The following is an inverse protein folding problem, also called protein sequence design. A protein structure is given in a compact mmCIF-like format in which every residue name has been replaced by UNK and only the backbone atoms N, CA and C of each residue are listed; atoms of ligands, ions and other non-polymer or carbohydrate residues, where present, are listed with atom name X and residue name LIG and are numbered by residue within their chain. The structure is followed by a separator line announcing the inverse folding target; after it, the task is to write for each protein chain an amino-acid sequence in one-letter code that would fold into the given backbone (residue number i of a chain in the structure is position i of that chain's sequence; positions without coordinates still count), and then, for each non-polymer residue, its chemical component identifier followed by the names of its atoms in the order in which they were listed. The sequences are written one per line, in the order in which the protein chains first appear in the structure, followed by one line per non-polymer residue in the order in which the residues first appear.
data_IF_893475950332
#
_entry.id   IF_893475950332
#
_cell.length_a   1.000
_cell.length_b   1.000
_cell.length_c   1.000
_cell.angle_alpha   90.00
_cell.angle_beta   90.00
_cell.angle_gamma   90.00
#
_symmetry.space_group_name_H-M   'P 1'
#
loop_
_entity.id
_entity.type
_entity.pdbx_description
1 polymer ?
#
# COMPACT_ATOMS: atom_id res chain seq x y z
N UNK A 1 76.27 -14.33 -8.44
CA UNK A 1 75.55 -12.55 -8.22
C UNK A 1 74.18 -13.00 -8.26
N UNK A 2 73.68 -13.01 -7.15
CA UNK A 2 72.52 -12.10 -6.55
C UNK A 2 70.98 -12.30 -7.69
N UNK A 3 70.43 -13.20 -6.85
CA UNK A 3 68.69 -13.11 -6.82
C UNK A 3 67.92 -12.18 -7.63
N UNK A 4 66.36 -12.82 -7.75
CA UNK A 4 65.44 -13.00 -6.93
C UNK A 4 64.21 -14.22 -7.28
N UNK A 5 63.67 -14.55 -6.16
CA UNK A 5 62.01 -15.20 -5.87
C UNK A 5 61.03 -14.66 -6.66
N UNK A 6 60.58 -15.94 -6.98
CA UNK A 6 59.09 -15.90 -7.82
C UNK A 6 58.61 -16.88 -7.05
N UNK A 7 57.29 -17.01 -5.93
CA UNK A 7 56.27 -18.24 -5.87
C UNK A 7 55.09 -17.43 -6.19
N UNK A 8 54.29 -18.10 -6.65
CA UNK A 8 52.92 -18.18 -6.57
C UNK A 8 52.32 -18.73 -7.68
N UNK A 9 51.04 -19.74 -7.82
CA UNK A 9 49.89 -20.10 -6.67
C UNK A 9 49.05 -20.82 -7.25
N UNK A 10 48.91 -21.82 -6.30
CA UNK A 10 47.79 -23.40 -6.91
C UNK A 10 46.54 -22.81 -7.51
N UNK A 11 46.04 -22.71 -8.53
CA UNK A 11 44.55 -22.40 -9.02
C UNK A 11 44.10 -23.11 -8.88
N UNK A 12 43.26 -23.27 -7.74
CA UNK A 12 42.07 -23.66 -7.00
C UNK A 12 40.76 -23.29 -8.01
N UNK A 13 40.34 -23.78 -9.11
CA UNK A 13 38.97 -23.54 -9.64
C UNK A 13 37.87 -23.49 -8.76
N UNK A 14 37.52 -22.08 -8.31
CA UNK A 14 36.25 -21.66 -7.79
C UNK A 14 35.10 -21.75 -8.85
N UNK A 15 34.64 -22.74 -8.82
CA UNK A 15 33.24 -22.64 -9.86
C UNK A 15 31.92 -21.96 -9.01
N UNK A 16 32.18 -20.69 -9.58
CA UNK A 16 31.11 -19.34 -9.03
C UNK A 16 29.94 -20.18 -9.66
N UNK A 17 28.99 -20.70 -9.40
CA UNK A 17 27.38 -20.97 -9.22
C UNK A 17 26.63 -20.00 -9.11
N UNK A 18 26.73 -19.41 -10.21
CA UNK A 18 25.91 -17.97 -10.31
C UNK A 18 24.05 -18.77 -10.13
N UNK A 19 23.95 -18.62 -9.17
CA UNK A 19 22.56 -18.69 -8.89
C UNK A 19 21.44 -17.85 -9.34
N UNK A 20 21.07 -17.74 -10.60
CA UNK A 20 19.83 -16.69 -11.17
C UNK A 20 19.26 -16.50 -9.97
N UNK A 21 18.77 -16.11 -9.01
CA UNK A 21 17.54 -15.88 -8.42
C UNK A 21 16.55 -15.33 -9.87
N UNK A 22 15.94 -15.89 -10.30
CA UNK A 22 14.94 -15.45 -11.08
C UNK A 22 14.13 -15.08 -9.84
N UNK A 23 13.80 -13.57 -9.33
CA UNK A 23 12.83 -12.61 -9.11
C UNK A 23 11.56 -13.32 -10.01
N UNK A 24 10.21 -13.92 -9.70
CA UNK A 24 9.66 -14.33 -10.44
C UNK A 24 8.81 -12.79 -10.45
N UNK A 25 8.56 -12.15 -11.62
CA UNK A 25 7.95 -11.22 -11.95
C UNK A 25 6.21 -11.39 -11.40
N UNK A 26 6.35 -10.21 -9.69
CA UNK A 26 5.43 -10.39 -9.07
C UNK A 26 3.58 -10.46 -10.71
N UNK A 27 3.46 -11.38 -10.71
CA UNK A 27 2.39 -11.35 -11.53
C UNK A 27 1.46 -10.42 -11.66
N UNK A 28 1.06 -9.66 -12.57
CA UNK A 28 0.89 -8.41 -12.80
C UNK A 28 -1.02 -8.17 -11.77
N UNK A 29 -1.21 -6.93 -11.50
CA UNK A 29 -2.41 -6.81 -10.30
C UNK A 29 -3.59 -7.13 -11.46
N UNK A 30 -4.78 -7.42 -10.96
CA UNK A 30 -5.79 -7.72 -11.20
C UNK A 30 -6.55 -6.80 -10.98
N UNK A 31 -7.15 -5.40 -12.47
CA UNK A 31 -7.65 -4.13 -11.79
C UNK A 31 -8.88 -4.38 -12.56
N UNK A 32 -9.79 -5.76 -12.83
CA UNK A 32 -11.04 -5.61 -12.88
C UNK A 32 -11.98 -5.01 -12.22
N UNK A 33 -13.15 -4.48 -12.03
CA UNK A 33 -14.16 -3.85 -11.53
C UNK A 33 -14.08 -4.70 -10.10
N UNK A 34 -14.05 -5.84 -9.72
CA UNK A 34 -14.26 -7.02 -8.79
C UNK A 34 -13.13 -7.32 -8.36
N UNK A 35 -11.75 -6.77 -8.96
CA UNK A 35 -10.63 -7.24 -7.89
C UNK A 35 -9.76 -5.57 -7.82
N UNK A 36 -9.70 -4.87 -8.18
CA UNK A 36 -8.58 -3.52 -8.47
C UNK A 36 -9.17 -3.02 -6.98
N UNK A 37 -9.63 -3.46 -6.05
CA UNK A 37 -9.61 -3.17 -4.51
C UNK A 37 -8.98 -4.23 -3.79
N UNK A 38 -8.85 -5.36 -4.37
CA UNK A 38 -8.17 -6.61 -3.57
C UNK A 38 -6.53 -6.49 -4.04
N UNK A 39 -6.65 -6.22 -5.28
CA UNK A 39 -4.84 -5.95 -5.36
C UNK A 39 -4.54 -4.49 -4.99
N UNK A 40 -4.96 -3.36 -4.68
CA UNK A 40 -4.78 -2.72 -3.87
C UNK A 40 -4.28 -2.64 -2.72
N UNK A 41 -5.59 -3.38 -1.98
CA UNK A 41 -5.15 -4.05 -0.42
C UNK A 41 -3.73 -4.62 -0.48
N UNK A 42 -3.26 -5.71 -1.49
CA UNK A 42 -2.07 -6.18 -1.51
C UNK A 42 -1.30 -5.47 -1.63
N UNK A 43 -1.01 -4.86 -2.50
CA UNK A 43 -0.23 -3.29 -2.91
C UNK A 43 0.18 -2.98 -1.31
N UNK A 44 -0.81 -2.45 -0.57
CA UNK A 44 -0.59 -1.74 0.32
C UNK A 44 0.25 -2.66 1.58
N UNK A 45 -0.33 -4.00 1.97
CA UNK A 45 0.53 -5.22 2.73
C UNK A 45 1.91 -4.89 2.61
N UNK A 46 2.35 -5.52 1.04
CA UNK A 46 3.00 -5.63 0.80
C UNK A 46 4.10 -4.41 0.91
N UNK A 47 3.83 -2.87 0.87
CA UNK A 47 4.30 -1.82 0.82
C UNK A 47 4.67 -1.90 2.89
N UNK A 48 3.91 -1.82 3.14
CA UNK A 48 3.78 -1.61 5.01
C UNK A 48 4.78 -2.65 5.20
N UNK A 49 4.70 -4.18 4.72
CA UNK A 49 5.36 -5.10 5.13
C UNK A 49 7.05 -4.75 5.25
N UNK A 50 6.95 -3.91 4.31
CA UNK A 50 8.99 -3.51 3.84
C UNK A 50 8.98 -2.16 4.93
N UNK A 51 8.28 -1.87 5.82
CA UNK A 51 8.84 -1.08 6.47
C UNK A 51 8.44 -0.90 8.30
N UNK A 52 9.89 -1.20 9.00
CA UNK A 52 10.15 -1.33 10.37
C UNK A 52 9.35 0.20 11.21
N UNK A 53 10.01 1.44 10.37
CA UNK A 53 9.37 2.58 11.07
C UNK A 53 8.23 3.04 10.32
N UNK A 54 7.53 3.29 11.52
CA UNK A 54 5.91 4.36 11.10
C UNK A 54 6.00 5.93 10.30
N UNK A 55 7.46 6.28 10.20
CA UNK A 55 7.15 7.50 9.21
C UNK A 55 7.08 6.84 7.62
N UNK A 56 8.07 5.55 7.62
CA UNK A 56 8.35 5.47 6.54
C UNK A 56 7.02 5.27 5.89
N UNK A 57 5.65 4.73 6.42
CA UNK A 57 4.60 3.83 6.01
C UNK A 57 3.55 5.22 5.44
N UNK A 58 4.00 6.31 5.10
CA UNK A 58 3.41 7.20 4.46
C UNK A 58 3.42 7.08 3.39
N UNK A 59 4.62 6.79 2.85
CA UNK A 59 5.12 6.70 1.40
C UNK A 59 4.27 5.30 0.68
N UNK A 60 3.97 5.02 1.27
CA UNK A 60 2.41 3.40 1.08
C UNK A 60 1.13 4.21 0.53
N UNK A 61 0.81 5.22 1.35
CA UNK A 61 -0.18 5.82 0.88
C UNK A 61 -1.11 5.86 -0.45
N UNK A 62 -0.59 6.07 -1.27
CA UNK A 62 -0.84 6.57 -2.48
C UNK A 62 0.14 5.26 -3.81
N UNK A 63 0.52 4.24 -3.33
CA UNK A 63 1.47 3.36 -3.58
C UNK A 63 0.40 2.48 -4.82
N UNK A 64 -0.94 2.66 -4.61
CA UNK A 64 -1.59 1.43 -5.31
C UNK A 64 -1.80 2.19 -6.42
N UNK A 65 -2.12 3.80 -6.32
CA UNK A 65 -2.69 4.51 -7.45
C UNK A 65 -1.82 4.75 -8.57
N UNK A 66 -0.51 4.59 -7.87
CA UNK A 66 0.55 4.37 -9.11
C UNK A 66 0.95 3.47 -9.77
N UNK A 67 1.01 2.36 -8.99
CA UNK A 67 0.85 1.47 -9.74
C UNK A 67 -0.27 0.97 -10.49
N UNK A 68 -1.51 0.89 -10.23
CA UNK A 68 -2.80 0.99 -10.84
C UNK A 68 -2.38 1.26 -12.11
N UNK A 69 -2.07 3.08 -12.22
CA UNK A 69 -2.11 3.86 -13.28
C UNK A 69 -0.83 3.26 -14.58
N UNK A 70 0.37 2.43 -14.10
CA UNK A 70 1.23 2.10 -15.23
C UNK A 70 0.83 0.76 -15.44
N UNK A 71 -0.40 0.24 -15.20
CA UNK A 71 -0.89 -1.20 -15.28
C UNK A 71 -2.33 -1.41 -15.69
N UNK A 72 -3.13 -0.71 -15.17
CA UNK A 72 -4.39 -0.79 -15.95
C UNK A 72 -5.06 0.24 -17.42
N UNK A 73 -5.82 -0.23 -18.26
CA UNK A 73 -5.97 0.71 -19.08
C UNK A 73 -4.51 0.46 -20.15
N UNK A 74 -3.70 -0.62 -20.03
CA UNK A 74 -2.45 -0.38 -20.90
C UNK A 74 -1.32 1.03 -20.32
N UNK A 75 -1.74 1.94 -19.30
CA UNK A 75 -1.29 2.75 -19.04
C UNK A 75 -1.33 3.90 -19.44
N UNK A 76 -3.00 3.87 -19.71
CA UNK A 76 -3.56 5.20 -20.51
C UNK A 76 -3.75 6.53 -20.04
N UNK A 77 -3.42 6.54 -18.38
CA UNK A 77 -3.22 7.69 -18.09
C UNK A 77 -4.64 8.75 -18.42
N UNK A 78 -5.33 8.44 -18.63
CA UNK A 78 -7.00 8.81 -19.22
C UNK A 78 -7.73 9.25 -17.94
N UNK A 79 -8.44 9.80 -17.82
CA UNK A 79 -9.66 10.14 -16.22
C UNK A 79 -10.08 9.18 -16.02
N UNK A 80 -10.68 8.20 -16.69
CA UNK A 80 -11.51 7.02 -16.64
C UNK A 80 -10.59 6.17 -15.82
N UNK A 81 -8.83 6.07 -16.30
CA UNK A 81 -8.20 5.26 -15.63
C UNK A 81 -7.46 5.56 -14.28
N UNK A 82 -7.51 6.74 -14.10
CA UNK A 82 -6.86 7.72 -13.01
C UNK A 82 -8.06 7.47 -12.09
N UNK A 83 -9.34 7.90 -11.89
CA UNK A 83 -10.22 7.57 -11.06
C UNK A 83 -10.86 6.24 -10.74
N UNK A 84 -10.98 5.48 -11.25
CA UNK A 84 -10.81 4.11 -11.42
C UNK A 84 -9.47 2.97 -9.92
N UNK A 85 -8.51 3.60 -10.47
CA UNK A 85 -6.87 3.37 -9.59
C UNK A 85 -7.26 4.63 -8.07
N UNK A 86 -7.88 5.55 -8.13
CA UNK A 86 -8.22 6.88 -7.18
C UNK A 86 -9.12 5.56 -6.44
N UNK A 87 -10.55 5.33 -6.86
CA UNK A 87 -11.67 4.39 -6.32
C UNK A 87 -10.89 3.26 -5.57
N UNK A 88 -10.28 2.17 -6.02
CA UNK A 88 -9.83 1.23 -5.80
C UNK A 88 -8.83 1.30 -4.22
N UNK A 89 -7.99 2.61 -4.74
CA UNK A 89 -7.11 2.88 -3.38
C UNK A 89 -8.10 3.56 -2.18
N UNK A 90 -8.98 3.77 -2.27
CA UNK A 90 -9.83 4.46 -1.33
C UNK A 90 -10.38 3.53 -0.71
N UNK A 91 -11.23 1.95 -1.51
CA UNK A 91 -12.23 1.08 -1.16
C UNK A 91 -10.88 0.19 -0.70
N UNK A 92 -10.26 -0.02 -0.80
CA UNK A 92 -8.66 -0.81 -0.12
C UNK A 92 -8.40 -0.73 1.22
N UNK A 93 -7.82 0.76 1.27
CA UNK A 93 -7.59 1.31 2.78
C UNK A 93 -8.70 1.31 3.73
N UNK A 94 -10.50 1.84 2.92
CA UNK A 94 -11.18 1.91 4.26
C UNK A 94 -11.63 -0.04 4.74
N UNK A 95 -11.30 -1.09 3.64
CA UNK A 95 -11.34 -2.06 4.18
C UNK A 95 -10.60 -2.37 5.18
N UNK A 96 -9.22 -1.76 5.11
CA UNK A 96 -8.31 -1.95 6.31
C UNK A 96 -8.59 -1.53 7.71
N UNK A 97 -9.08 -0.27 7.34
CA UNK A 97 -9.93 0.27 8.76
C UNK A 97 -10.77 -0.36 9.21
N UNK A 98 -11.71 -1.69 8.73
CA UNK A 98 -12.12 -1.98 9.09
C UNK A 98 -11.49 -3.45 9.81
N UNK A 99 -11.08 -4.00 9.02
CA UNK A 99 -9.45 -5.04 9.08
C UNK A 99 -8.90 -4.73 10.58
N UNK A 100 -8.41 -3.81 10.71
CA UNK A 100 -7.41 -3.33 12.37
C UNK A 100 -8.11 -2.90 13.17
N UNK A 101 -9.52 -2.22 13.11
CA UNK A 101 -10.93 -2.44 14.22
C UNK A 101 -10.96 -3.22 14.69
N UNK A 102 -11.12 -4.32 13.64
CA UNK A 102 -11.73 -6.16 14.44
C UNK A 102 -11.04 -6.71 15.05
N UNK A 103 -9.73 -6.30 14.45
CA UNK A 103 -8.57 -6.85 15.46
C UNK A 103 -8.13 -6.73 17.06
N UNK A 104 -8.53 -5.22 17.03
CA UNK A 104 -8.40 -4.37 18.38
C UNK A 104 -10.04 -4.96 19.24
N UNK A 105 -10.88 -5.33 18.69
CA UNK A 105 -12.61 -6.08 19.28
C UNK A 105 -11.79 -7.02 19.57
N UNK A 106 -11.22 -7.95 18.68
CA UNK A 106 -11.25 -8.96 19.33
C UNK A 106 -9.71 -9.40 20.06
N UNK A 107 -9.30 -8.34 20.02
CA UNK A 107 -8.23 -8.99 21.51
C UNK A 107 -8.38 -8.21 22.72
N UNK A 108 -9.42 -7.41 22.87
CA UNK A 108 -10.31 -6.91 23.78
C UNK A 108 -9.67 -5.77 24.17
N UNK A 109 -8.69 -5.18 23.25
CA UNK A 109 -8.48 -3.59 23.29
C UNK A 109 -9.21 -2.41 22.97
N UNK A 110 -10.16 -2.71 22.38
CA UNK A 110 -11.41 -1.75 21.87
C UNK A 110 -12.12 -1.32 23.22
N UNK A 111 -11.68 -0.57 23.71
CA UNK A 111 -12.67 0.50 24.88
C UNK A 111 -13.57 0.90 24.25
N UNK A 112 -14.70 1.56 25.47
CA UNK A 112 -15.72 2.24 24.98
C UNK A 112 -15.23 3.62 24.09
N UNK A 113 -14.12 4.53 24.58
CA UNK A 113 -13.71 5.10 23.69
C UNK A 113 -13.43 5.29 22.18
N UNK A 114 -12.60 4.21 22.17
CA UNK A 114 -12.14 3.93 20.88
C UNK A 114 -13.14 3.41 19.68
N UNK A 115 -14.14 2.39 20.43
CA UNK A 115 -15.62 2.34 19.79
C UNK A 115 -16.36 3.92 19.30
N UNK A 116 -16.26 4.67 20.49
CA UNK A 116 -16.89 5.58 20.19
C UNK A 116 -16.22 6.40 19.07
N UNK A 117 -14.81 6.61 19.10
CA UNK A 117 -14.08 7.52 18.01
C UNK A 117 -14.16 6.87 16.16
N UNK A 118 -14.20 5.22 16.59
CA UNK A 118 -14.38 4.51 15.15
C UNK A 118 -15.57 5.35 14.69
N UNK A 119 -16.88 5.39 15.32
CA UNK A 119 -18.14 5.68 14.91
C UNK A 119 -18.00 6.77 14.27
N UNK A 120 -17.83 7.78 15.59
CA UNK A 120 -17.37 9.00 15.04
C UNK A 120 -16.56 9.68 13.55
N UNK A 121 -15.49 8.92 13.82
CA UNK A 121 -14.36 8.80 12.31
C UNK A 121 -15.14 8.46 11.49
N UNK A 122 -15.74 7.09 11.29
CA UNK A 122 -16.51 6.61 10.08
C UNK A 122 -17.91 8.15 9.44
N UNK A 123 -18.69 8.12 10.33
CA UNK A 123 -19.59 9.34 10.05
C UNK A 123 -19.20 10.52 9.64
N UNK A 124 -17.94 11.40 10.20
CA UNK A 124 -17.13 12.34 9.76
C UNK A 124 -16.61 11.95 8.49
N UNK A 125 -15.56 10.89 8.07
CA UNK A 125 -14.78 10.36 7.12
C UNK A 125 -15.40 10.81 5.61
N UNK A 126 -17.19 10.43 5.92
CA UNK A 126 -17.87 9.84 4.64
C UNK A 126 -18.41 11.43 4.22
N UNK A 127 -18.94 12.45 5.24
CA UNK A 127 -19.25 13.95 5.27
C UNK A 127 -18.31 14.52 4.61
N UNK A 128 -16.79 14.34 5.08
CA UNK A 128 -15.86 15.25 4.74
C UNK A 128 -15.26 15.34 3.32
N UNK A 129 -15.50 13.71 2.81
CA UNK A 129 -15.11 13.18 1.65
C UNK A 129 -16.10 13.56 0.26
N UNK A 130 -17.34 13.68 0.97
CA UNK A 130 -18.33 13.90 -0.21
C UNK A 130 -18.44 15.69 -0.30
N UNK A 131 -17.83 16.55 0.92
CA UNK A 131 -17.89 17.88 0.80
C UNK A 131 -17.07 18.45 0.12
N UNK A 132 -15.91 18.10 -0.04
CA UNK A 132 -14.49 18.33 -0.42
C UNK A 132 -14.88 17.82 -1.94
N UNK A 133 -15.61 16.43 -2.27
CA UNK A 133 -16.24 16.39 -3.90
C UNK A 133 -17.43 16.98 -4.43
N UNK A 134 -17.96 18.35 -3.23
CA UNK A 134 -19.53 18.32 -4.27
C UNK A 134 -19.17 19.39 -5.20
N UNK A 135 -19.28 19.28 -6.55
CA UNK A 135 -19.51 19.71 -7.72
C UNK A 135 -19.61 18.85 -8.70
N UNK A 136 -19.61 18.86 -10.29
CA UNK A 136 -20.18 18.47 -11.21
C UNK A 136 -18.75 17.86 -11.72
N UNK A 137 -18.59 17.17 -12.79
CA UNK A 137 -16.89 16.63 -12.97
C UNK A 137 -16.09 15.63 -12.67
N UNK A 138 -15.46 14.55 -13.44
CA UNK A 138 -14.45 13.44 -13.54
C UNK A 138 -13.40 13.72 -12.44
N UNK A 139 -13.48 15.05 -12.09
CA UNK A 139 -11.81 15.54 -11.69
C UNK A 139 -13.07 15.28 -9.79
N UNK A 140 -14.23 15.30 -9.59
CA UNK A 140 -14.89 15.22 -8.38
C UNK A 140 -14.91 13.66 -7.89
N UNK A 141 -14.78 12.78 -8.81
CA UNK A 141 -14.29 11.37 -8.19
C UNK A 141 -13.15 11.58 -7.78
N UNK A 142 -12.05 11.82 -8.39
CA UNK A 142 -10.92 11.86 -8.51
C UNK A 142 -10.64 11.96 -6.51
N UNK A 143 -11.10 13.57 -6.45
CA UNK A 143 -11.10 14.31 -5.70
C UNK A 143 -11.95 13.41 -4.31
N UNK A 144 -12.60 12.66 -4.12
CA UNK A 144 -13.33 11.87 -3.80
C UNK A 144 -12.51 10.45 -3.22
N UNK A 145 -12.32 10.20 -4.00
CA UNK A 145 -10.81 8.24 -3.89
C UNK A 145 -9.51 9.25 -3.35
N UNK A 146 -9.02 9.70 -3.69
CA UNK A 146 -8.13 10.73 -2.93
C UNK A 146 -8.16 10.89 -1.52
N UNK A 147 -9.33 12.09 -0.65
CA UNK A 147 -9.94 11.76 0.37
C UNK A 147 -10.19 10.62 0.84
N UNK A 148 -10.84 9.93 0.48
CA UNK A 148 -10.80 8.59 1.22
C UNK A 148 -9.81 7.72 1.75
N UNK A 149 -8.61 7.76 0.71
CA UNK A 149 -7.56 7.16 0.49
C UNK A 149 -6.79 7.47 1.98
N UNK A 150 -6.78 9.04 1.56
CA UNK A 150 -5.76 10.12 2.74
C UNK A 150 -6.48 9.65 4.14
N UNK A 151 -7.71 9.76 4.11
CA UNK A 151 -8.19 9.62 5.74
C UNK A 151 -8.46 8.04 6.41
N UNK A 152 -8.61 7.15 5.02
CA UNK A 152 -8.70 5.70 5.91
C UNK A 152 -7.32 5.30 5.98
N UNK A 153 -6.06 5.80 5.26
CA UNK A 153 -4.72 5.47 5.59
C UNK A 153 -4.43 6.26 6.94
N UNK A 154 -4.61 7.25 7.19
CA UNK A 154 -4.52 8.17 8.23
C UNK A 154 -4.70 7.40 9.39
N UNK A 155 -6.35 6.78 9.20
CA UNK A 155 -7.56 5.81 10.26
C UNK A 155 -6.58 4.86 10.84
N UNK A 156 -6.15 3.77 9.81
CA UNK A 156 -5.34 2.78 9.55
C UNK A 156 -3.90 3.14 10.86
N UNK A 157 -3.62 3.75 10.39
CA UNK A 157 -2.05 4.31 10.96
C UNK A 157 -2.46 4.31 12.75
N UNK A 158 -3.50 5.22 12.77
CA UNK A 158 -3.78 5.29 14.18
C UNK A 158 -4.15 4.31 14.67
N UNK A 159 -5.02 3.18 14.54
CA UNK A 159 -5.02 1.68 14.83
C UNK A 159 -4.34 1.03 15.35
N UNK A 160 -3.02 1.40 14.11
CA UNK A 160 -2.11 0.43 14.27
C UNK A 160 -1.31 0.41 15.86
N UNK A 161 -1.31 1.82 15.84
CA UNK A 161 -0.45 1.92 17.09
C UNK A 161 -1.23 1.78 18.37
N UNK A 162 -2.32 1.13 18.44
CA UNK A 162 -2.76 0.54 19.41
C UNK A 162 -2.61 -1.05 19.89
N UNK A 163 -1.62 -1.66 18.61
CA UNK A 163 -1.65 -2.72 18.73
C UNK A 163 -0.37 -2.95 18.80
N UNK A 164 -0.26 -3.42 20.43
CA UNK A 164 1.27 -3.66 20.64
C UNK A 164 1.73 -4.86 20.30
N UNK A 165 3.27 -4.71 19.61
CA UNK A 165 3.79 -5.50 19.20
C UNK A 165 4.08 -6.64 20.03
#
# INVERSE_FOLDING_TARGET
MRTALAGAARSAGVMVMLVSQVHAADAPYDWSDEQGAESAKRIIVKCLDAFEDSKERDSCVFKPIEICRTQFDNGSENQFAINQCTGYSGAAWSSMVDDVYARLVQSGKASSDIAKSQSMWSAWNEYDCHAISDYIGTRALMDYGDCKTRHAAGRVFDLLELIPH
#
